data_IF_689234240634
#
_entry.id   IF_689234240634
#
_cell.length_a   1.000
_cell.length_b   1.000
_cell.length_c   1.000
_cell.angle_alpha   90.00
_cell.angle_beta   90.00
_cell.angle_gamma   90.00
#
_symmetry.space_group_name_H-M   'P 1'
#
loop_
_entity.id
_entity.type
_entity.pdbx_description
1 polymer ?
#
# COMPACT_ATOMS: atom_id res chain seq x y z
N UNK A 1 2.62 8.31 -15.33
CA UNK A 1 2.03 8.93 -14.04
C UNK A 1 1.69 10.81 -14.20
N UNK A 2 3.34 10.90 -14.63
CA UNK A 2 3.76 12.59 -14.52
C UNK A 2 2.63 12.97 -15.87
N UNK A 3 3.55 12.31 -17.22
CA UNK A 3 2.30 12.56 -18.66
C UNK A 3 1.28 12.23 -19.03
N UNK A 4 0.42 11.39 -18.01
CA UNK A 4 -0.69 10.77 -17.90
C UNK A 4 -1.87 11.56 -17.03
N UNK A 5 -1.01 12.68 -16.13
CA UNK A 5 -1.81 13.66 -15.10
C UNK A 5 -2.02 13.00 -13.91
N UNK A 6 -1.85 11.60 -13.90
CA UNK A 6 -1.91 10.53 -12.22
C UNK A 6 -0.99 11.55 -11.36
N UNK A 7 -0.32 11.61 -11.78
CA UNK A 7 0.49 12.68 -10.49
C UNK A 7 1.04 14.13 -11.49
N UNK A 8 0.71 15.24 -10.32
CA UNK A 8 0.75 16.54 -11.14
C UNK A 8 2.29 16.79 -10.26
N UNK A 9 3.24 16.82 -10.80
CA UNK A 9 4.51 17.14 -10.17
C UNK A 9 4.60 18.16 -9.56
N UNK A 10 4.31 19.34 -9.74
CA UNK A 10 4.43 20.16 -8.92
C UNK A 10 3.76 20.03 -7.42
N UNK A 11 2.26 19.56 -7.19
CA UNK A 11 1.64 19.77 -6.40
C UNK A 11 2.33 18.30 -5.43
N UNK A 12 3.35 17.22 -5.98
CA UNK A 12 3.80 16.37 -5.17
C UNK A 12 5.05 16.81 -4.82
N UNK A 13 5.79 17.51 -5.57
CA UNK A 13 7.19 18.04 -5.07
C UNK A 13 6.76 19.05 -4.09
N UNK A 14 5.40 19.99 -3.74
CA UNK A 14 5.30 20.39 -2.76
C UNK A 14 4.94 20.37 -1.76
N UNK A 15 4.39 19.17 -1.66
CA UNK A 15 3.94 18.38 -0.23
C UNK A 15 5.11 17.60 0.12
N UNK A 16 6.44 17.20 -0.47
CA UNK A 16 7.60 16.82 0.65
C UNK A 16 8.66 18.66 0.90
N UNK A 17 8.54 18.94 0.19
CA UNK A 17 9.13 19.86 0.25
C UNK A 17 8.48 20.51 1.84
N UNK A 18 7.53 20.53 2.17
CA UNK A 18 7.15 21.17 3.65
C UNK A 18 7.10 19.83 4.80
N UNK A 19 8.06 18.80 4.20
CA UNK A 19 8.27 17.52 5.04
C UNK A 19 9.54 17.50 4.90
N UNK A 20 10.33 18.61 4.90
CA UNK A 20 12.17 17.82 4.41
C UNK A 20 13.15 18.07 3.05
N UNK A 21 12.10 18.34 2.31
CA UNK A 21 12.45 18.38 0.66
C UNK A 21 12.31 16.86 -0.10
N UNK A 22 12.64 16.79 -0.97
CA UNK A 22 12.88 15.75 -2.39
C UNK A 22 14.57 14.85 -1.93
N UNK A 23 14.98 13.97 -1.64
CA UNK A 23 16.03 13.61 -1.89
C UNK A 23 16.46 13.38 -3.42
N UNK A 24 17.83 12.97 -4.24
CA UNK A 24 17.88 12.73 -5.19
C UNK A 24 17.22 11.82 -5.69
N UNK A 25 17.22 10.04 -4.57
CA UNK A 25 16.65 9.05 -5.03
C UNK A 25 14.81 9.57 -5.28
N UNK A 26 14.28 9.87 -4.19
CA UNK A 26 12.87 10.50 -4.55
C UNK A 26 12.68 11.14 -5.97
N UNK A 27 13.42 12.02 -6.10
CA UNK A 27 13.48 12.66 -7.08
C UNK A 27 13.55 11.51 -8.76
N UNK A 28 14.51 10.87 -8.84
CA UNK A 28 15.03 9.89 -9.67
C UNK A 28 13.68 9.16 -9.74
N UNK A 29 12.96 8.73 -8.63
CA UNK A 29 12.06 7.67 -8.76
C UNK A 29 10.95 8.19 -8.85
N UNK A 30 10.53 9.55 -8.87
CA UNK A 30 9.19 10.69 -9.40
C UNK A 30 9.65 11.11 -11.07
N UNK A 31 10.40 11.20 -11.20
CA UNK A 31 11.08 11.78 -13.08
C UNK A 31 11.87 10.89 -13.90
N UNK A 32 12.91 9.77 -12.82
CA UNK A 32 13.60 9.25 -13.97
C UNK A 32 12.65 8.00 -14.74
N UNK A 33 13.76 7.28 -14.73
CA UNK A 33 13.63 5.71 -15.54
C UNK A 33 14.60 4.98 -15.21
N UNK A 34 14.63 3.38 -14.90
CA UNK A 34 15.08 2.48 -14.95
C UNK A 34 16.03 2.67 -13.89
N UNK A 35 15.17 3.16 -12.46
CA UNK A 35 15.58 3.17 -10.86
C UNK A 35 16.01 2.21 -10.07
N UNK A 36 16.12 0.91 -10.70
CA UNK A 36 16.54 -0.35 -10.32
C UNK A 36 15.36 -0.70 -9.60
N UNK A 37 16.05 -1.54 -7.98
CA UNK A 37 15.19 -1.95 -7.36
C UNK A 37 14.80 -1.04 -6.26
N UNK A 38 13.72 -1.02 -5.84
CA UNK A 38 12.52 0.40 -5.08
C UNK A 38 13.37 -0.30 -3.58
N UNK A 39 13.97 0.53 -2.52
CA UNK A 39 14.21 0.46 -1.40
C UNK A 39 13.29 0.93 -0.69
N UNK A 40 13.06 0.28 0.23
CA UNK A 40 12.06 1.18 1.38
C UNK A 40 12.63 1.30 2.43
N UNK A 41 13.20 2.68 3.04
CA UNK A 41 13.66 2.90 4.54
C UNK A 41 12.66 3.64 5.65
N UNK A 42 12.91 3.77 6.89
CA UNK A 42 12.17 4.71 7.52
C UNK A 42 11.50 6.72 6.82
N UNK A 43 12.91 6.77 6.38
CA UNK A 43 12.84 8.15 5.85
C UNK A 43 11.89 8.29 4.87
N UNK A 44 11.90 7.28 3.50
CA UNK A 44 10.99 7.24 1.87
C UNK A 44 9.71 6.63 2.50
N UNK A 45 9.77 5.84 3.02
CA UNK A 45 8.09 4.90 3.47
C UNK A 45 6.79 5.73 3.05
N UNK A 46 6.72 7.29 3.72
CA UNK A 46 5.69 7.84 3.21
C UNK A 46 5.56 8.37 1.75
N UNK A 47 6.89 8.35 1.18
CA UNK A 47 7.18 8.78 0.17
C UNK A 47 6.60 7.64 -1.22
N UNK A 48 6.89 6.98 -0.90
CA UNK A 48 6.64 5.43 -1.74
C UNK A 48 5.48 5.10 -1.08
N UNK A 49 4.86 5.25 -0.26
CA UNK A 49 3.49 5.19 -0.17
C UNK A 49 2.00 5.99 -1.22
N UNK A 50 2.81 7.09 -1.52
CA UNK A 50 1.62 7.64 -2.25
C UNK A 50 2.69 8.04 -3.55
N UNK A 51 3.55 7.02 -4.01
CA UNK A 51 4.08 6.92 -5.19
C UNK A 51 3.12 6.03 -5.58
N UNK A 52 3.42 4.90 -4.68
CA UNK A 52 2.42 3.69 -4.78
C UNK A 52 0.97 3.64 -5.16
N UNK A 53 0.36 4.78 -4.23
CA UNK A 53 -0.79 4.80 -4.47
C UNK A 53 -1.03 5.74 -5.96
N UNK A 54 -0.54 5.97 -6.43
CA UNK A 54 -0.11 6.72 -7.51
C UNK A 54 -0.39 5.39 -8.64
N UNK A 55 0.30 4.55 -8.53
CA UNK A 55 0.27 3.32 -9.52
C UNK A 55 -0.66 2.88 -9.43
N UNK A 56 -1.24 2.53 -8.27
CA UNK A 56 -2.50 1.73 -8.06
C UNK A 56 -4.14 2.42 -8.50
N UNK A 57 -3.85 3.40 -8.23
CA UNK A 57 -4.82 4.26 -8.78
C UNK A 57 -5.04 4.20 -10.10
N UNK A 58 -4.26 4.53 -10.79
CA UNK A 58 -3.88 4.96 -11.87
C UNK A 58 -3.88 3.98 -12.76
N UNK A 59 -3.39 1.95 -12.66
CA UNK A 59 -3.53 1.27 -13.24
C UNK A 59 -4.59 0.48 -13.71
N UNK A 60 -4.51 -0.07 -15.00
CA UNK A 60 -6.03 -0.55 -15.32
C UNK A 60 -5.91 -1.99 -14.54
N UNK A 61 -6.79 -2.18 -13.96
CA UNK A 61 -6.72 -3.38 -12.73
C UNK A 61 -8.04 -3.76 -12.51
N UNK A 62 -8.59 -5.19 -12.94
CA UNK A 62 -9.71 -5.79 -12.81
C UNK A 62 -10.01 -5.44 -11.41
N UNK A 63 -9.59 -5.58 -10.10
CA UNK A 63 -9.68 -5.49 -9.04
C UNK A 63 -10.85 -3.80 -8.68
N UNK A 64 -10.28 -3.00 -9.90
CA UNK A 64 -10.97 -1.89 -9.22
C UNK A 64 -11.95 -1.72 -9.95
N UNK A 65 -12.48 -2.49 -10.95
CA UNK A 65 -13.40 -2.41 -11.72
C UNK A 65 -14.55 -3.26 -11.61
N UNK A 66 -14.38 -4.68 -11.48
CA UNK A 66 -15.14 -5.52 -10.66
C UNK A 66 -15.03 -5.67 -9.42
N UNK A 67 -13.86 -5.54 -8.43
CA UNK A 67 -13.68 -5.46 -6.87
C UNK A 67 -14.87 -5.04 -6.07
N UNK A 68 -14.92 -5.04 -4.98
CA UNK A 68 -15.73 -4.21 -4.30
C UNK A 68 -15.90 -3.08 -3.90
N UNK A 69 -15.01 -2.16 -4.80
CA UNK A 69 -15.30 -0.50 -4.29
C UNK A 69 -16.25 -0.41 -5.28
N UNK A 70 -16.52 -1.35 -6.46
CA UNK A 70 -17.16 -1.23 -7.54
C UNK A 70 -18.74 -1.86 -7.29
N UNK A 71 -19.07 -2.81 -6.11
CA UNK A 71 -20.13 -3.15 -6.07
C UNK A 71 -21.28 -2.25 -5.88
N UNK A 72 -22.50 -3.09 -6.21
CA UNK A 72 -23.65 -2.35 -5.44
C UNK A 72 -24.15 -1.95 -4.30
N UNK A 73 -23.26 -2.83 -3.49
CA UNK A 73 -23.51 -2.32 -1.85
C UNK A 73 -22.73 -0.93 -1.53
N UNK A 74 -21.96 -0.61 -2.78
CA UNK A 74 -21.22 0.95 -2.52
C UNK A 74 -21.87 2.17 -3.44
N UNK A 75 -23.29 1.32 -4.26
CA UNK A 75 -23.71 1.65 -5.52
C UNK A 75 -23.28 2.50 -6.66
N UNK A 76 -21.77 1.36 -6.83
CA UNK A 76 -21.11 1.13 -7.94
C UNK A 76 -20.39 2.68 -8.38
N UNK A 77 -20.12 3.02 -6.68
CA UNK A 77 -19.78 4.65 -6.67
C UNK A 77 -18.28 4.50 -6.19
N UNK A 78 -17.38 4.01 -6.69
CA UNK A 78 -15.65 3.89 -5.80
C UNK A 78 -14.75 5.24 -5.89
N UNK A 79 -15.61 6.74 -6.32
CA UNK A 79 -15.16 8.30 -5.75
C UNK A 79 -15.01 7.97 -4.21
N UNK A 80 -16.25 7.51 -3.79
CA UNK A 80 -16.20 7.98 -2.22
C UNK A 80 -15.36 7.40 -1.61
N UNK A 81 -14.09 6.33 -1.74
CA UNK A 81 -13.58 5.94 -1.26
C UNK A 81 -12.37 6.97 -0.51
N UNK A 82 -11.67 6.26 0.78
CA UNK A 82 -10.47 7.56 0.74
C UNK A 82 -8.97 7.29 0.24
N UNK A 83 -9.50 6.16 -0.69
CA UNK A 83 -8.17 5.75 -1.54
C UNK A 83 -8.59 6.25 -3.01
N UNK A 84 -9.70 7.03 -3.28
CA UNK A 84 -10.04 8.09 -4.47
C UNK A 84 -10.57 9.34 -4.70
N UNK A 85 -11.39 9.40 -3.16
CA UNK A 85 -11.48 10.93 -2.71
C UNK A 85 -10.25 11.90 -2.14
N UNK A 86 -9.56 10.95 -1.38
CA UNK A 86 -8.31 11.17 -0.99
C UNK A 86 -7.00 12.01 -1.48
N UNK A 87 -7.35 11.53 -3.38
CA UNK A 87 -6.11 11.67 -3.77
C UNK A 87 -6.10 12.70 -4.50
N UNK A 88 -5.35 14.34 -3.68
CA UNK A 88 -5.48 15.54 -4.55
C UNK A 88 -4.22 15.83 -5.07
N UNK A 89 -3.37 14.56 -5.45
CA UNK A 89 -2.26 15.03 -5.90
C UNK A 89 -2.61 14.62 -7.71
N UNK A 90 -3.59 14.61 -8.33
CA UNK A 90 -3.63 14.51 -10.35
C UNK A 90 -3.78 15.48 -10.58
N UNK A 91 -3.66 15.60 -11.97
CA UNK A 91 -3.97 16.61 -12.48
C UNK A 91 -5.61 16.99 -13.19
N UNK A 92 -6.49 17.43 -12.65
CA UNK A 92 -8.15 16.99 -12.97
C UNK A 92 -8.35 16.53 -11.92
N UNK A 93 -9.35 15.78 -12.19
CA UNK A 93 -10.23 15.31 -11.32
C UNK A 93 -9.74 13.31 -10.98
N UNK A 94 -9.19 12.67 -9.68
CA UNK A 94 -8.68 11.72 -9.23
C UNK A 94 -9.60 10.22 -10.26
N UNK A 95 -11.08 10.51 -10.57
CA UNK A 95 -11.46 9.46 -11.02
C UNK A 95 -11.45 9.37 -12.87
N UNK A 96 -11.27 10.42 -13.03
CA UNK A 96 -9.99 10.59 -15.28
C UNK A 96 -9.41 9.82 -14.52
N UNK A 97 -8.75 9.56 -13.40
CA UNK A 97 -7.08 8.47 -13.75
C UNK A 97 -7.50 7.15 -12.95
N UNK A 98 -9.04 6.62 -12.39
CA UNK A 98 -9.54 5.73 -11.72
C UNK A 98 -9.22 4.46 -12.68
N UNK A 99 -8.27 3.28 -12.77
CA UNK A 99 -7.92 2.18 -13.48
C UNK A 99 -7.87 2.80 -14.68
N UNK A 100 -7.90 3.52 -15.36
CA UNK A 100 -7.51 4.21 -16.77
C UNK A 100 -6.54 4.21 -17.22
N UNK A 101 -4.94 3.82 -17.13
CA UNK A 101 -3.84 3.65 -17.90
C UNK A 101 -3.04 2.14 -17.51
N UNK A 102 -2.28 2.26 -18.58
CA UNK A 102 -1.62 0.50 -18.67
C UNK A 102 -0.07 0.98 -18.33
N UNK A 103 0.01 1.45 -16.91
CA UNK A 103 1.51 1.40 -16.42
C UNK A 103 1.99 -0.17 -16.48
N UNK A 104 1.68 -0.79 -16.15
CA UNK A 104 1.85 -1.79 -15.82
C UNK A 104 0.83 -2.80 -16.56
N UNK A 105 1.23 -4.14 -17.38
CA UNK A 105 0.38 -4.87 -17.51
C UNK A 105 0.42 -6.53 -17.30
N UNK A 106 -0.39 -6.94 -16.79
CA UNK A 106 -0.80 -8.27 -15.94
C UNK A 106 -1.01 -9.56 -16.89
N UNK A 107 -0.31 -10.54 -17.16
CA UNK A 107 -1.03 -11.63 -17.86
C UNK A 107 -2.22 -12.30 -17.06
N UNK A 108 -3.08 -12.97 -17.35
CA UNK A 108 -4.37 -13.97 -16.53
C UNK A 108 -3.29 -14.64 -15.44
N UNK A 109 -2.08 -15.42 -15.60
CA UNK A 109 -1.90 -15.65 -14.23
C UNK A 109 -1.13 -15.01 -13.42
N UNK A 110 -0.79 -14.24 -13.96
CA UNK A 110 -0.04 -12.86 -12.70
C UNK A 110 -1.13 -11.71 -12.34
N UNK A 111 -2.48 -11.72 -12.84
CA UNK A 111 -3.68 -10.96 -12.19
C UNK A 111 -4.51 -12.00 -11.43
N UNK A 112 -4.33 -13.42 -11.92
CA UNK A 112 -4.86 -14.37 -10.07
C UNK A 112 -4.52 -14.64 -8.84
N UNK A 113 -3.17 -14.34 -9.58
CA UNK A 113 -1.92 -14.11 -8.42
C UNK A 113 -1.62 -13.28 -7.36
N UNK A 114 -2.33 -11.37 -8.03
CA UNK A 114 -2.39 -10.48 -7.16
C UNK A 114 -3.31 -10.61 -6.84
N UNK A 115 -4.44 -11.29 -7.31
CA UNK A 115 -6.11 -11.31 -6.51
C UNK A 115 -5.91 -11.90 -5.28
N UNK A 116 -5.21 -13.37 -5.65
CA UNK A 116 -5.39 -14.09 -4.00
C UNK A 116 -3.89 -13.67 -3.01
N UNK A 117 -2.93 -12.96 -3.69
CA UNK A 117 -2.33 -12.25 -2.29
C UNK A 117 -2.77 -10.98 -1.87
N UNK A 118 -3.25 -10.48 -2.99
CA UNK A 118 -4.65 -8.84 -2.10
C UNK A 118 -5.41 -9.56 -0.94
N UNK A 119 -6.15 -11.05 -1.35
CA UNK A 119 -7.45 -11.21 -0.26
C UNK A 119 -6.78 -11.64 1.13
N UNK A 120 -5.36 -12.00 0.88
CA UNK A 120 -5.01 -12.34 2.28
C UNK A 120 -3.91 -10.95 2.66
N UNK A 121 -3.65 -9.99 2.48
CA UNK A 121 -3.18 -8.45 3.22
C UNK A 121 -3.79 -7.34 4.21
N UNK A 122 -3.92 -7.78 4.72
CA UNK A 122 -4.81 -6.55 5.84
C UNK A 122 -3.73 -5.16 6.38
N UNK A 123 -4.52 -4.55 7.23
CA UNK A 123 -3.96 -2.92 7.59
C UNK A 123 -4.81 -2.27 8.69
N UNK A 124 -4.04 -2.26 10.07
CA UNK A 124 -4.80 -1.72 11.18
C UNK A 124 -5.50 -1.04 10.74
N UNK A 125 -5.66 0.20 10.04
CA UNK A 125 -6.11 1.18 9.95
C UNK A 125 -8.00 1.13 9.41
N UNK A 126 -7.64 -0.58 8.46
CA UNK A 126 -9.04 -1.01 8.70
C UNK A 126 -9.25 -2.38 8.65
N UNK A 127 -10.86 -2.46 8.43
CA UNK A 127 -11.49 -4.51 8.31
C UNK A 127 -11.16 -4.76 7.03
N UNK A 128 -10.49 -4.09 5.95
CA UNK A 128 -10.54 -4.80 4.32
C UNK A 128 -9.26 -5.25 4.27
N UNK A 129 -9.16 -6.06 3.70
CA UNK A 129 -8.33 -6.73 2.99
C UNK A 129 -7.44 -5.58 1.59
N UNK A 130 -5.96 -5.84 1.41
CA UNK A 130 -5.66 -5.34 -0.07
C UNK A 130 -6.73 -5.47 -1.41
N UNK A 131 -7.82 -6.54 -1.47
CA UNK A 131 -8.65 -6.89 -2.20
C UNK A 131 -9.72 -5.62 -2.32
N UNK A 132 -9.94 -4.97 -1.43
CA UNK A 132 -10.56 -4.13 -0.71
C UNK A 132 -9.84 -2.91 -0.74
N UNK A 133 -9.21 -2.25 -1.86
CA UNK A 133 -7.75 -0.75 -1.51
C UNK A 133 -8.63 0.02 -1.04
N UNK A 134 -9.63 0.26 -0.52
CA UNK A 134 -10.45 1.91 0.14
C UNK A 134 -9.94 2.78 0.55
N UNK A 135 -8.68 2.45 0.78
CA UNK A 135 -7.45 3.83 1.44
C UNK A 135 -6.45 3.78 0.85
N UNK A 136 -5.77 4.72 1.38
CA UNK A 136 -4.33 5.00 0.60
C UNK A 136 -3.20 3.80 0.50
N UNK A 137 -3.45 3.04 1.76
CA UNK A 137 -2.32 2.12 1.99
C UNK A 137 -2.41 0.54 1.68
N UNK A 138 -4.09 0.40 1.19
CA UNK A 138 -4.53 -0.40 0.33
C UNK A 138 -4.72 -0.54 -1.07
N UNK A 139 -4.65 1.06 -1.43
CA UNK A 139 -4.49 1.16 -3.29
C UNK A 139 -2.82 1.16 -3.22
N UNK A 140 -1.82 1.73 -2.35
CA UNK A 140 -0.52 1.63 -2.27
C UNK A 140 0.22 0.48 -2.61
N UNK A 141 -0.27 -0.93 -1.38
CA UNK A 141 -0.32 -2.18 -1.75
C UNK A 141 -0.59 -2.43 -3.31
N UNK A 142 -1.75 -2.18 -3.43
CA UNK A 142 -2.12 -2.57 -4.82
C UNK A 142 -0.84 -2.33 -5.46
N UNK A 143 -0.83 -1.30 -6.33
CA UNK A 143 0.31 -0.73 -7.02
C UNK A 143 1.39 -1.65 -6.83
N UNK A 144 1.82 -2.18 -5.46
CA UNK A 144 3.04 -2.98 -5.07
C UNK A 144 3.19 -3.95 -5.72
N UNK A 145 1.68 -4.73 -5.35
CA UNK A 145 1.35 -5.93 -6.13
C UNK A 145 1.44 -6.33 -7.30
N UNK A 146 0.59 -5.38 -8.18
CA UNK A 146 0.97 -5.34 -10.15
C UNK A 146 2.28 -5.13 -10.23
N UNK A 147 2.81 -4.38 -9.61
CA UNK A 147 4.50 -4.21 -9.79
C UNK A 147 5.25 -5.67 -9.58
N UNK A 148 5.31 -5.79 -8.83
CA UNK A 148 5.91 -7.46 -8.23
C UNK A 148 5.28 -8.41 -9.84
N UNK A 149 4.29 -8.96 -9.26
CA UNK A 149 3.37 -9.71 -10.39
C UNK A 149 4.09 -9.53 -11.85
N UNK A 150 4.20 -8.45 -12.44
CA UNK A 150 4.43 -7.93 -13.71
C UNK A 150 5.86 -8.39 -13.92
N UNK A 151 6.80 -8.41 -12.60
CA UNK A 151 8.47 -8.74 -12.46
C UNK A 151 8.51 -10.31 -12.57
N UNK A 152 7.23 -11.08 -12.34
CA UNK A 152 7.49 -12.64 -12.54
C UNK A 152 7.48 -12.96 -10.79
N UNK A 153 7.43 -12.21 -9.52
CA UNK A 153 7.84 -12.76 -8.73
C UNK A 153 6.67 -13.44 -8.11
N UNK A 154 7.39 -14.73 -7.21
CA UNK A 154 6.52 -15.32 -6.36
C UNK A 154 5.48 -15.22 -5.30
N UNK A 155 4.51 -15.76 -4.92
CA UNK A 155 3.27 -15.36 -3.75
C UNK A 155 4.34 -15.25 -2.36
N UNK A 156 5.04 -16.16 -2.52
CA UNK A 156 5.99 -16.15 -1.14
C UNK A 156 6.58 -14.76 -0.66
N UNK A 157 7.47 -14.48 -2.19
CA UNK A 157 7.93 -12.97 -2.43
C UNK A 157 7.38 -11.69 -1.94
N UNK A 158 5.87 -11.93 -2.59
CA UNK A 158 5.11 -10.88 -2.32
C UNK A 158 4.07 -10.59 -0.89
N UNK A 159 4.20 -11.64 -0.37
CA UNK A 159 3.59 -11.85 0.98
C UNK A 159 5.19 -11.04 2.00
N UNK A 160 5.91 -11.75 1.48
CA UNK A 160 7.70 -11.03 2.59
C UNK A 160 7.42 -9.44 2.18
N UNK A 161 7.75 -9.03 0.75
CA UNK A 161 7.66 -7.78 0.54
C UNK A 161 6.43 -7.40 1.26
N UNK A 162 4.99 -7.32 1.17
CA UNK A 162 4.14 -6.76 1.45
C UNK A 162 4.15 -6.55 3.55
N UNK A 163 4.73 -7.59 4.25
CA UNK A 163 4.78 -7.66 5.45
C UNK A 163 5.85 -6.48 5.83
N UNK A 164 7.34 -6.00 5.22
CA UNK A 164 7.87 -5.44 5.25
C UNK A 164 7.57 -4.39 5.00
N UNK A 165 6.86 -3.50 3.76
CA UNK A 165 6.14 -2.62 3.88
C UNK A 165 5.29 -1.96 4.67
N UNK A 166 4.14 -2.83 5.08
CA UNK A 166 3.45 -2.69 6.14
C UNK A 166 4.24 -2.52 7.67
N UNK A 167 5.16 -3.03 8.06
CA UNK A 167 5.94 -2.98 8.91
C UNK A 167 6.64 -1.65 8.89
N UNK A 168 6.57 -0.41 7.47
CA UNK A 168 7.34 0.33 7.86
C UNK A 168 6.25 1.62 7.68
N UNK A 169 5.38 1.45 7.31
CA UNK A 169 3.97 1.84 7.29
C UNK A 169 2.92 2.24 8.56
N UNK A 170 2.99 0.78 9.35
CA UNK A 170 2.56 0.89 10.31
C UNK A 170 3.29 0.14 11.94
N UNK A 171 4.98 0.93 12.00
CA UNK A 171 5.48 0.48 12.90
C UNK A 171 5.55 0.33 14.39
N UNK A 172 4.56 1.04 15.35
CA UNK A 172 3.96 0.45 16.07
C UNK A 172 3.02 -0.60 15.64
N UNK A 173 2.24 -0.93 15.08
CA UNK A 173 1.43 -2.18 15.15
C UNK A 173 2.39 -3.50 14.64
N UNK A 174 3.18 -3.33 14.27
CA UNK A 174 4.23 -4.58 13.77
C UNK A 174 5.11 -4.63 14.66
N UNK A 175 5.56 -3.67 15.39
CA UNK A 175 6.19 -3.76 16.52
C UNK A 175 5.58 -4.50 17.63
N UNK A 176 4.49 -4.03 18.25
CA UNK A 176 3.42 -4.79 18.91
C UNK A 176 3.46 -6.45 18.75
N UNK A 177 2.56 -6.71 17.21
CA UNK A 177 2.65 -8.03 16.55
C UNK A 177 3.89 -8.56 17.27
N UNK A 178 5.04 -8.54 16.71
CA UNK A 178 6.29 -8.67 16.99
C UNK A 178 6.35 -9.46 18.33
N UNK A 179 6.47 -8.48 19.18
CA UNK A 179 6.17 -8.96 21.13
C UNK A 179 4.78 -9.80 21.36
N UNK A 180 3.66 -9.76 20.69
CA UNK A 180 3.02 -10.47 20.78
C UNK A 180 3.31 -12.09 20.74
N UNK A 181 3.77 -11.99 19.34
CA UNK A 181 4.44 -13.85 18.90
C UNK A 181 5.64 -13.97 19.61
N UNK A 182 6.73 -13.42 20.68
CA UNK A 182 8.06 -13.65 21.20
C UNK A 182 7.01 -13.93 22.59
N UNK A 183 6.27 -13.32 22.96
CA UNK A 183 5.57 -14.50 24.49
C UNK A 183 5.07 -15.04 24.90
N UNK A 184 4.59 -15.25 23.19
CA UNK A 184 4.26 -16.83 22.69
C UNK A 184 5.11 -18.35 22.59
N UNK A 185 6.87 -17.54 22.46
CA UNK A 185 7.68 -18.35 22.01
C UNK A 185 7.70 -18.20 20.89
N UNK A 186 7.14 -18.08 20.22
CA UNK A 186 7.38 -17.63 18.20
C UNK A 186 8.53 -16.26 18.14
N UNK A 187 9.69 -16.82 17.59
CA UNK A 187 10.24 -15.50 17.26
C UNK A 187 9.96 -14.75 15.91
N UNK A 188 10.13 -13.52 16.07
CA UNK A 188 9.44 -12.68 14.66
C UNK A 188 9.52 -13.38 13.60
N UNK A 189 11.10 -13.43 13.19
CA UNK A 189 11.47 -14.10 11.91
C UNK A 189 11.14 -15.48 11.42
N UNK A 190 10.62 -16.47 12.42
CA UNK A 190 9.82 -17.28 12.17
C UNK A 190 8.31 -17.17 12.04
N UNK A 191 7.80 -15.98 12.14
CA UNK A 191 6.26 -16.15 11.63
C UNK A 191 6.32 -15.84 10.11
N UNK A 192 5.27 -16.64 9.61
CA UNK A 192 4.77 -16.57 8.46
C UNK A 192 4.40 -15.00 8.32
N UNK A 193 4.40 -14.59 6.99
CA UNK A 193 4.68 -13.25 6.30
C UNK A 193 2.33 -13.32 6.52
N UNK A 194 2.15 -14.35 5.98
CA UNK A 194 0.52 -14.55 5.64
C UNK A 194 0.16 -14.56 7.38
N UNK A 195 0.78 -14.99 8.35
CA UNK A 195 -0.05 -14.91 9.32
C UNK A 195 0.20 -13.60 9.74
N UNK A 196 1.34 -12.75 10.07
CA UNK A 196 1.58 -11.73 10.47
C UNK A 196 0.28 -10.33 9.93
N UNK A 197 -0.14 -10.48 8.11
CA UNK A 197 -0.63 -9.63 7.73
C UNK A 197 -1.96 -10.05 7.68
N UNK A 198 -2.62 -10.95 8.31
CA UNK A 198 -3.37 -11.76 8.15
C UNK A 198 -4.74 -10.43 8.69
N UNK A 199 -6.09 -11.49 8.94
CA UNK A 199 -7.21 -10.53 9.35
C UNK A 199 -6.78 -10.17 10.91
N UNK A 200 -6.96 -11.34 11.27
CA UNK A 200 -6.47 -11.82 12.94
C UNK A 200 -5.65 -10.68 13.36
N UNK A 201 -4.19 -10.63 12.56
CA UNK A 201 -3.31 -10.43 13.63
C UNK A 201 -3.44 -8.02 13.03
N UNK A 202 -3.71 -8.11 11.67
CA UNK A 202 -3.17 -6.66 10.66
C UNK A 202 -4.63 -5.76 10.60
N UNK A 203 -6.11 -6.78 11.15
CA UNK A 203 -7.37 -5.64 10.56
C UNK A 203 -7.21 -4.97 11.51
N UNK A 204 -7.59 -3.93 11.72
CA UNK A 204 -8.36 -3.07 12.66
C UNK A 204 -9.27 -3.69 13.71
N UNK A 205 -9.81 -4.75 13.83
CA UNK A 205 -10.34 -5.49 14.71
C UNK A 205 -9.15 -6.46 15.05
N UNK A 206 -8.52 -7.01 14.45
CA UNK A 206 -7.66 -8.13 14.95
C UNK A 206 -6.78 -7.38 15.71
N UNK A 207 -6.15 -6.50 15.69
CA UNK A 207 -4.93 -5.40 16.17
C UNK A 207 -5.90 -4.77 17.45
N UNK A 208 -7.26 -4.62 17.35
CA UNK A 208 -7.80 -4.32 18.95
C UNK A 208 -7.66 -5.02 19.76
N UNK A 209 -8.16 -6.70 19.03
CA UNK A 209 -7.87 -7.43 20.41
C UNK A 209 -6.57 -7.81 20.40
N UNK A 210 -6.04 -8.26 19.34
CA UNK A 210 -4.12 -8.37 19.92
C UNK A 210 -3.67 -7.33 21.25
N UNK A 211 -3.97 -5.93 21.12
CA UNK A 211 -3.60 -4.88 22.24
C UNK A 211 -4.62 -5.35 23.14
N UNK A 212 -5.22 -6.16 23.80
CA UNK A 212 -6.03 -6.36 24.88
C UNK A 212 -4.66 -7.50 25.66
N UNK A 213 -3.99 -7.97 24.73
CA UNK A 213 -3.19 -9.14 24.90
C UNK A 213 -1.99 -8.88 25.29
N UNK A 214 -0.97 -7.66 24.43
CA UNK A 214 -0.28 -7.06 24.56
C UNK A 214 -0.24 -5.71 24.25
N UNK A 215 0.61 -4.89 25.76
CA UNK A 215 0.93 -3.76 25.70
C UNK A 215 0.83 -3.22 24.27
N UNK A 216 0.39 -2.18 23.85
CA UNK A 216 1.44 -1.23 22.90
C UNK A 216 2.80 -0.88 22.53
N UNK A 217 3.65 -1.33 21.66
CA UNK A 217 4.70 -0.62 21.68
C UNK A 217 4.60 0.33 20.90
N UNK A 218 5.55 1.32 21.60
CA UNK A 218 5.47 2.39 20.80
C UNK A 218 7.17 2.73 19.60
N UNK A 219 6.89 3.55 18.50
CA UNK A 219 8.01 3.18 17.41
C UNK A 219 8.65 4.46 18.10
N UNK A 220 10.03 4.24 17.74
CA UNK A 220 10.73 5.47 17.79
C UNK A 220 10.35 6.81 16.69
N UNK A 221 10.39 8.37 17.36
CA UNK A 221 9.63 9.28 16.03
C UNK A 221 10.36 9.12 15.11
N UNK A 222 9.60 9.38 13.84
CA UNK A 222 10.51 9.42 12.90
C UNK A 222 9.88 8.87 11.51
N UNK A 223 8.25 8.92 11.40
CA UNK A 223 7.66 8.49 9.76
C UNK A 223 7.07 9.11 9.26
N UNK A 224 6.97 9.49 7.51
CA UNK A 224 6.71 11.00 7.31
C UNK A 224 5.11 10.23 7.01
N UNK A 225 4.19 11.52 7.34
CA UNK A 225 2.53 11.77 7.35
C UNK A 225 2.24 10.71 5.79
N UNK A 226 1.36 9.96 6.47
CA UNK A 226 0.67 8.76 5.11
C UNK A 226 -0.42 9.68 4.16
N UNK A 227 -0.72 11.08 4.93
CA UNK A 227 -1.56 11.63 3.81
C UNK A 227 -0.76 12.43 2.71
N UNK A 228 -1.99 13.26 1.98
CA UNK A 228 -1.72 14.00 1.21
C UNK A 228 -2.33 15.26 0.95
#
# INVERSE_FOLDING_TARGET
MIASGVIDQEKFESLYAARGGMTPEMSALLTGSNNGALTITRENSGFLLNLLWGLGIGNENTILTEGPMNSEAFGNDPSRFASTGGWSLSVGNPMDHYSAHRFVTLTPEQQELVERVAKGIYRPCCGNSTLFPDCNHGMAMLGLLELMASQGLSEQEMYDAALSVNAYWFQETYLTIATFFESQGTPWETVPAQVALSAEYSSSSGYKQLVQKTAPVQAPSGGGGCGV
#
